data_IF_133596442302
#
_entry.id   IF_133596442302
#
_cell.length_a   1.000
_cell.length_b   1.000
_cell.length_c   1.000
_cell.angle_alpha   90.00
_cell.angle_beta   90.00
_cell.angle_gamma   90.00
#
_symmetry.space_group_name_H-M   'P 1'
#
loop_
_entity.id
_entity.type
_entity.pdbx_description
1 polymer ?
#
# COMPACT_ATOMS: atom_id res chain seq x y z
N UNK A 1 1.64 20.58 -4.83
CA UNK A 1 2.18 19.38 -5.36
C UNK A 1 3.16 18.75 -4.62
N UNK A 2 3.01 17.12 -4.80
CA UNK A 2 3.85 16.84 -3.50
C UNK A 2 6.14 17.11 -4.14
N UNK A 3 6.62 17.12 -3.18
CA UNK A 3 8.18 17.33 -3.47
C UNK A 3 9.08 16.07 -3.28
N UNK A 4 10.36 16.31 -4.04
CA UNK A 4 11.57 15.32 -3.89
C UNK A 4 11.41 14.88 -2.75
N UNK A 5 11.79 15.52 -1.53
CA UNK A 5 11.93 15.34 0.01
C UNK A 5 10.86 14.66 0.48
N UNK A 6 9.25 14.87 -0.08
CA UNK A 6 8.10 14.01 0.34
C UNK A 6 8.02 12.71 -0.44
N UNK A 7 8.60 12.61 -1.78
CA UNK A 7 8.27 11.37 -2.32
C UNK A 7 9.60 10.47 -1.44
N UNK A 8 10.53 10.97 -1.16
CA UNK A 8 11.86 10.05 -0.61
C UNK A 8 11.44 9.98 0.94
N UNK A 9 10.60 10.27 1.94
CA UNK A 9 9.88 9.75 2.76
C UNK A 9 8.33 8.97 2.75
N UNK A 10 7.82 8.86 1.91
CA UNK A 10 6.73 8.22 1.53
C UNK A 10 6.64 6.77 2.19
N UNK A 11 5.42 6.79 2.94
CA UNK A 11 5.62 5.41 4.12
C UNK A 11 4.40 5.19 3.29
N UNK A 12 4.30 3.54 3.20
CA UNK A 12 3.06 2.36 3.50
C UNK A 12 3.16 1.93 4.22
N UNK A 13 3.75 2.30 5.41
CA UNK A 13 3.79 1.37 6.81
C UNK A 13 2.57 1.20 7.27
N UNK A 14 1.75 2.22 7.05
CA UNK A 14 0.47 2.36 7.63
C UNK A 14 -0.44 1.39 7.45
N UNK A 15 -0.66 1.38 5.90
CA UNK A 15 -1.55 0.22 5.77
C UNK A 15 -0.51 -1.20 6.10
N UNK A 16 0.07 -1.69 6.14
CA UNK A 16 0.96 -2.78 6.63
C UNK A 16 0.75 -2.94 7.89
N UNK A 17 0.43 -2.01 8.53
CA UNK A 17 -0.07 -2.39 10.23
C UNK A 17 -1.45 -2.61 10.36
N UNK A 18 -2.32 -1.33 9.63
CA UNK A 18 -3.57 -2.11 9.19
C UNK A 18 -4.00 -3.29 8.61
N UNK A 19 -3.11 -3.68 7.56
CA UNK A 19 -3.79 -5.00 7.49
C UNK A 19 -3.06 -6.50 8.09
N UNK A 20 -1.90 -5.91 9.17
CA UNK A 20 -1.71 -7.05 10.13
C UNK A 20 -2.40 -7.19 11.11
N UNK A 21 -3.09 -5.64 11.67
CA UNK A 21 -3.96 -5.87 12.52
C UNK A 21 -5.76 -6.02 12.22
N UNK A 22 -6.34 -6.37 11.56
CA UNK A 22 -7.23 -7.15 11.12
C UNK A 22 -7.29 -8.56 10.28
N UNK A 23 -6.46 -8.60 9.94
CA UNK A 23 -5.56 -10.32 9.87
C UNK A 23 -5.96 -10.83 11.52
N UNK A 24 -4.85 -10.28 12.45
CA UNK A 24 -4.80 -10.62 13.70
C UNK A 24 -6.28 -10.56 14.48
N UNK A 25 -7.11 -9.90 14.08
CA UNK A 25 -8.49 -9.33 14.76
C UNK A 25 -9.40 -10.74 14.29
N UNK A 26 -9.44 -10.71 12.88
CA UNK A 26 -10.26 -11.75 12.24
C UNK A 26 -9.60 -12.70 12.55
N UNK A 27 -8.42 -13.39 12.92
CA UNK A 27 -8.48 -14.92 13.60
C UNK A 27 -8.66 -14.71 15.11
N UNK A 28 -8.56 -13.57 15.75
CA UNK A 28 -9.05 -13.81 17.32
C UNK A 28 -10.37 -13.86 17.10
N UNK A 29 -11.06 -13.33 16.35
CA UNK A 29 -12.82 -13.37 16.60
C UNK A 29 -13.50 -15.06 16.22
N UNK A 30 -12.56 -15.59 14.98
CA UNK A 30 -12.89 -16.91 14.39
C UNK A 30 -12.74 -17.57 15.68
N UNK A 31 -11.15 -17.76 16.28
CA UNK A 31 -11.13 -18.67 17.36
C UNK A 31 -12.17 -18.78 18.83
N UNK A 32 -12.56 -17.48 19.01
CA UNK A 32 -12.79 -17.13 20.26
C UNK A 32 -14.58 -18.32 19.74
N UNK A 33 -14.95 -17.64 18.87
CA UNK A 33 -16.51 -17.99 18.55
C UNK A 33 -16.37 -19.45 18.06
N UNK A 34 -15.24 -20.02 17.21
CA UNK A 34 -15.48 -21.31 17.51
C UNK A 34 -15.26 -22.51 18.30
N UNK A 35 -14.40 -21.72 19.20
CA UNK A 35 -14.25 -22.80 20.86
C UNK A 35 -15.66 -22.43 21.56
N UNK A 36 -16.31 -21.20 21.60
CA UNK A 36 -17.54 -21.67 22.47
C UNK A 36 -18.40 -22.27 21.65
N UNK A 37 -18.75 -22.08 20.42
CA UNK A 37 -19.70 -23.19 19.58
C UNK A 37 -19.22 -24.91 20.43
N UNK A 38 -18.17 -25.46 19.74
CA UNK A 38 -17.32 -26.57 20.09
C UNK A 38 -18.24 -26.76 21.66
N UNK A 39 -17.31 -26.08 22.37
CA UNK A 39 -18.08 -26.07 23.95
C UNK A 39 -19.89 -26.27 24.09
N UNK A 40 -20.45 -25.69 23.37
CA UNK A 40 -21.69 -25.70 23.60
C UNK A 40 -22.25 -27.53 22.99
N UNK A 41 -21.87 -27.62 22.34
CA UNK A 41 -21.60 -29.46 21.83
C UNK A 41 -20.73 -30.02 23.01
N UNK A 42 -19.89 -29.94 24.11
CA UNK A 42 -19.56 -30.75 24.77
C UNK A 42 -20.34 -30.64 25.87
N UNK A 43 -21.25 -29.53 26.27
CA UNK A 43 -22.34 -29.78 27.12
C UNK A 43 -23.10 -30.46 27.22
N UNK A 44 -23.13 -31.70 28.29
CA UNK A 44 -24.28 -32.98 28.43
C UNK A 44 -25.21 -32.10 29.47
N UNK A 45 -25.97 -31.67 28.37
CA UNK A 45 -27.11 -30.30 28.50
C UNK A 45 -28.30 -30.77 27.89
N UNK A 46 -28.98 -31.60 27.87
CA UNK A 46 -30.56 -32.09 27.04
C UNK A 46 -31.64 -31.13 27.13
N UNK A 47 -32.64 -31.70 25.99
CA UNK A 47 -33.53 -30.70 26.21
C UNK A 47 -33.35 -28.93 25.18
N UNK A 48 -34.46 -28.30 25.36
CA UNK A 48 -34.89 -27.44 24.36
C UNK A 48 -33.71 -26.25 24.79
N UNK A 49 -33.42 -26.03 25.63
CA UNK A 49 -32.40 -25.15 26.41
C UNK A 49 -30.73 -25.75 25.81
N UNK A 50 -30.56 -26.56 25.51
CA UNK A 50 -28.98 -27.25 24.84
C UNK A 50 -29.58 -26.97 23.50
N UNK A 51 -30.27 -27.33 23.20
CA UNK A 51 -30.89 -27.09 21.35
C UNK A 51 -30.71 -25.72 21.24
N UNK A 52 -31.15 -24.85 21.84
CA UNK A 52 -31.31 -23.41 21.99
C UNK A 52 -29.84 -22.77 21.90
N UNK A 53 -28.98 -23.39 23.00
CA UNK A 53 -27.73 -23.21 22.93
C UNK A 53 -26.49 -23.46 21.86
N UNK A 54 -27.11 -24.28 21.26
CA UNK A 54 -26.34 -24.81 20.23
C UNK A 54 -26.71 -23.86 18.87
N UNK A 55 -27.73 -23.84 18.68
CA UNK A 55 -28.24 -23.42 17.63
C UNK A 55 -27.64 -21.45 17.57
N UNK A 56 -28.21 -21.07 18.72
CA UNK A 56 -27.34 -19.79 18.90
C UNK A 56 -25.83 -19.43 18.62
N UNK A 57 -24.98 -20.37 19.53
CA UNK A 57 -23.35 -20.45 19.08
C UNK A 57 -23.42 -20.70 17.47
N UNK A 58 -23.97 -21.91 17.11
CA UNK A 58 -23.76 -22.21 15.37
C UNK A 58 -24.15 -20.60 14.29
N UNK A 59 -24.97 -20.06 14.84
CA UNK A 59 -25.34 -18.83 14.08
C UNK A 59 -25.01 -17.81 14.39
N UNK A 60 -24.27 -17.30 15.71
CA UNK A 60 -23.11 -16.03 16.16
C UNK A 60 -21.59 -17.09 15.38
N UNK A 61 -21.18 -17.98 15.37
CA UNK A 61 -19.99 -18.60 14.51
C UNK A 61 -20.58 -18.13 13.22
N UNK A 62 -21.25 -18.14 12.64
CA UNK A 62 -21.67 -17.90 11.26
C UNK A 62 -21.61 -16.25 10.56
N UNK A 63 -21.91 -15.47 11.79
CA UNK A 63 -21.71 -14.42 11.36
C UNK A 63 -20.20 -13.65 11.58
N UNK A 64 -19.64 -14.18 12.62
CA UNK A 64 -18.40 -13.77 13.07
C UNK A 64 -17.75 -14.16 11.67
N UNK A 65 -17.60 -15.18 11.23
CA UNK A 65 -16.63 -15.75 10.25
C UNK A 65 -16.67 -15.25 8.72
N UNK A 66 -18.22 -14.56 8.68
CA UNK A 66 -18.23 -13.25 7.48
C UNK A 66 -17.85 -12.23 8.10
N UNK A 67 -17.83 -11.80 8.90
CA UNK A 67 -17.32 -10.43 9.23
C UNK A 67 -15.44 -10.75 9.26
N UNK A 68 -14.92 -11.64 9.99
CA UNK A 68 -13.73 -11.85 9.62
C UNK A 68 -13.02 -11.91 8.13
N UNK A 69 -13.89 -12.66 7.08
CA UNK A 69 -13.69 -12.76 6.25
C UNK A 69 -13.58 -11.20 5.27
N UNK A 70 -14.30 -10.54 5.41
CA UNK A 70 -14.21 -9.24 5.36
C UNK A 70 -12.96 -8.23 5.81
N UNK A 71 -12.56 -8.62 7.06
CA UNK A 71 -11.39 -7.75 7.64
C UNK A 71 -9.77 -8.59 6.73
N UNK A 72 -10.41 -10.12 6.24
CA UNK A 72 -9.24 -10.73 5.74
C UNK A 72 -9.02 -9.78 3.85
N UNK A 73 -10.34 -9.41 3.76
CA UNK A 73 -10.37 -9.04 2.47
C UNK A 73 -9.46 -7.42 2.46
N UNK A 74 -9.98 -6.66 3.10
CA UNK A 74 -9.78 -5.24 3.86
C UNK A 74 -7.84 -5.31 3.98
N UNK A 75 -7.49 -6.35 4.77
CA UNK A 75 -6.01 -7.01 4.95
C UNK A 75 -5.29 -6.95 3.55
N UNK A 76 -5.54 -7.87 2.72
CA UNK A 76 -5.30 -8.11 1.22
C UNK A 76 -5.29 -6.69 0.27
N UNK A 77 -6.43 -5.92 0.39
CA UNK A 77 -6.49 -4.73 -0.57
C UNK A 77 -5.15 -3.57 0.44
N UNK A 78 -5.39 -3.54 1.37
CA UNK A 78 -3.84 -3.14 2.11
C UNK A 78 -2.50 -3.25 2.24
N UNK A 79 -2.68 -4.58 1.73
CA UNK A 79 -1.37 -5.04 1.27
C UNK A 79 -1.12 -4.93 0.04
N UNK A 80 -1.66 -4.83 -0.85
CA UNK A 80 -1.95 -4.71 -2.35
C UNK A 80 -1.42 -2.84 -3.09
N UNK A 81 -2.32 -2.35 -1.81
CA UNK A 81 -1.98 -1.07 -2.10
C UNK A 81 -0.53 -0.43 -1.87
N UNK A 82 -0.47 -1.16 -0.94
CA UNK A 82 1.19 -1.03 -0.37
C UNK A 82 2.28 -1.68 -0.94
N UNK A 83 1.89 -2.22 -1.90
CA UNK A 83 2.94 -2.91 -2.69
C UNK A 83 3.02 -1.55 -4.28
N UNK A 84 1.70 -1.56 -4.35
CA UNK A 84 1.66 -0.29 -5.93
C UNK A 84 2.43 0.38 -5.10
N UNK A 85 2.07 1.20 -4.27
CA UNK A 85 2.08 2.49 -4.22
C UNK A 85 3.90 2.44 -3.64
N UNK A 86 4.31 1.51 -2.98
CA UNK A 86 6.00 1.29 -2.68
C UNK A 86 6.89 1.07 -4.07
N UNK A 87 5.87 0.12 -4.97
CA UNK A 87 6.56 0.50 -6.50
C UNK A 87 6.45 1.22 -7.51
N UNK A 88 5.40 2.07 -7.60
CA UNK A 88 5.43 3.43 -7.76
C UNK A 88 6.47 4.52 -7.54
N UNK A 89 6.71 4.64 -5.77
CA UNK A 89 7.82 5.08 -5.41
C UNK A 89 8.78 4.89 -5.96
N UNK A 90 9.72 3.57 -6.00
CA UNK A 90 11.07 3.12 -6.16
C UNK A 90 11.01 3.61 -7.57
N UNK A 91 10.06 3.44 -8.50
CA UNK A 91 10.06 4.09 -9.81
C UNK A 91 10.44 5.55 -10.33
N UNK A 92 10.19 6.33 -9.09
CA UNK A 92 10.23 7.99 -9.51
C UNK A 92 11.48 7.82 -8.54
N UNK A 93 12.42 7.27 -7.45
CA UNK A 93 13.20 7.49 -7.32
C UNK A 93 14.51 6.54 -8.18
N UNK A 94 14.22 5.85 -8.86
CA UNK A 94 15.49 4.78 -10.05
C UNK A 94 15.29 6.15 -11.37
N UNK A 95 14.17 6.75 -11.85
CA UNK A 95 14.16 8.02 -12.61
C UNK A 95 15.07 8.98 -12.68
N UNK A 96 15.36 9.59 -10.88
CA UNK A 96 15.83 10.57 -10.89
C UNK A 96 17.70 10.12 -10.37
N UNK A 97 17.63 9.04 -10.39
CA UNK A 97 18.92 8.60 -9.84
C UNK A 97 19.52 8.37 -10.91
N UNK A 98 18.87 7.92 -12.15
CA UNK A 98 19.21 7.53 -13.74
C UNK A 98 19.50 9.24 -14.37
N UNK A 99 19.09 10.12 -14.01
CA UNK A 99 19.01 11.09 -14.32
C UNK A 99 20.38 11.90 -13.73
N UNK A 100 20.39 11.65 -12.39
CA UNK A 100 21.82 12.08 -11.44
C UNK A 100 23.17 11.50 -12.41
N UNK A 101 23.05 10.08 -13.01
CA UNK A 101 23.73 9.41 -13.31
C UNK A 101 24.22 9.99 -14.61
N UNK A 102 23.48 10.78 -15.44
CA UNK A 102 23.69 11.33 -17.11
C UNK A 102 24.10 12.23 -16.53
N UNK A 103 24.37 12.85 -15.71
CA UNK A 103 24.55 14.29 -15.43
C UNK A 103 23.80 15.46 -15.17
N UNK A 104 22.82 14.99 -14.45
CA UNK A 104 22.30 16.39 -14.26
C UNK A 104 21.63 16.33 -12.40
N UNK A 105 21.20 17.42 -12.23
CA UNK A 105 20.75 17.47 -10.76
C UNK A 105 19.09 17.66 -10.69
N UNK A 106 18.60 16.75 -10.12
CA UNK A 106 16.81 17.42 -9.70
C UNK A 106 16.27 17.63 -8.62
N UNK A 107 15.99 18.90 -9.04
CA UNK A 107 15.32 20.31 -8.08
C UNK A 107 13.88 19.14 -6.77
N UNK A 108 13.51 20.18 -5.79
CA UNK A 108 12.41 19.57 -5.07
C UNK A 108 11.22 19.74 -6.04
N UNK A 109 11.40 20.41 -7.21
CA UNK A 109 9.48 20.45 -8.20
C UNK A 109 10.08 19.55 -9.07
N UNK A 110 11.22 19.01 -9.13
CA UNK A 110 11.52 18.25 -10.24
C UNK A 110 11.74 18.60 -11.45
N UNK A 111 12.50 20.18 -11.77
CA UNK A 111 13.27 20.31 -12.23
C UNK A 111 14.35 19.78 -12.62
N UNK A 112 14.98 19.94 -13.40
CA UNK A 112 15.78 19.17 -14.00
C UNK A 112 16.96 20.13 -14.71
N UNK A 113 18.17 20.08 -14.48
CA UNK A 113 19.47 21.02 -14.38
C UNK A 113 20.41 20.27 -15.23
N UNK A 114 21.48 20.76 -15.69
CA UNK A 114 22.56 20.06 -16.33
C UNK A 114 23.71 20.88 -15.54
N UNK A 115 24.84 19.77 -14.96
CA UNK A 115 25.56 19.75 -13.74
C UNK A 115 26.80 20.06 -14.56
N UNK A 116 26.57 20.02 -16.18
CA UNK A 116 27.92 19.39 -17.22
C UNK A 116 27.92 21.46 -17.67
N UNK A 117 29.58 21.72 -17.80
CA UNK A 117 29.56 22.81 -18.75
C UNK A 117 29.87 22.53 -20.24
N UNK A 118 29.21 22.65 -21.03
CA UNK A 118 28.65 22.82 -22.34
C UNK A 118 29.91 23.22 -23.41
N UNK A 119 30.85 22.43 -23.63
CA UNK A 119 31.38 23.80 -25.23
C UNK A 119 31.11 24.15 -26.23
N UNK A 120 30.10 24.05 -26.74
CA UNK A 120 29.00 24.75 -27.65
C UNK A 120 27.83 24.68 -27.34
N UNK A 121 27.59 25.69 -28.48
CA UNK A 121 25.84 26.30 -27.95
C UNK A 121 24.67 24.98 -28.81
N UNK A 122 25.21 23.91 -29.64
CA UNK A 122 24.74 22.64 -30.14
C UNK A 122 24.78 21.39 -28.70
N UNK A 123 26.06 21.86 -28.26
CA UNK A 123 26.27 20.81 -27.03
C UNK A 123 25.09 21.01 -26.15
N UNK A 124 24.71 22.79 -26.03
CA UNK A 124 24.12 23.47 -24.77
C UNK A 124 22.75 23.25 -25.26
N UNK A 125 22.43 23.43 -26.13
CA UNK A 125 20.67 23.07 -26.85
C UNK A 125 20.83 21.92 -26.84
N UNK A 126 21.37 20.72 -26.91
CA UNK A 126 20.78 18.89 -26.97
C UNK A 126 20.93 18.77 -25.68
N UNK A 127 21.78 18.92 -24.50
CA UNK A 127 21.69 18.89 -23.01
C UNK A 127 20.72 19.62 -22.42
N UNK A 128 20.15 20.94 -23.20
CA UNK A 128 18.86 21.36 -22.59
C UNK A 128 17.32 20.50 -22.94
N UNK A 129 17.71 20.05 -24.58
CA UNK A 129 16.42 19.41 -24.71
C UNK A 129 16.45 17.85 -23.83
N UNK A 130 17.64 17.19 -23.65
CA UNK A 130 17.65 15.97 -22.54
C UNK A 130 17.26 16.15 -21.00
N UNK A 131 17.35 17.87 -20.27
CA UNK A 131 17.20 17.71 -19.09
C UNK A 131 15.43 17.45 -19.08
N UNK A 132 14.64 18.57 -20.21
CA UNK A 132 13.40 18.52 -20.42
C UNK A 132 12.51 17.34 -20.66
N UNK A 133 13.37 16.43 -21.07
CA UNK A 133 12.99 15.03 -21.20
C UNK A 133 12.62 14.13 -19.83
N UNK A 134 14.02 14.41 -19.25
CA UNK A 134 14.03 13.69 -17.85
C UNK A 134 12.90 14.19 -16.73
N UNK A 135 13.00 15.37 -16.82
CA UNK A 135 11.72 16.46 -16.24
C UNK A 135 10.42 16.09 -16.48
N UNK A 136 10.12 15.71 -17.96
CA UNK A 136 8.70 15.16 -17.83
C UNK A 136 8.22 13.93 -17.97
N UNK A 137 9.62 13.04 -17.80
CA UNK A 137 9.75 11.31 -17.80
C UNK A 137 9.29 11.39 -16.08
N UNK A 138 9.94 12.13 -15.58
CA UNK A 138 10.15 12.22 -13.72
C UNK A 138 8.56 12.47 -13.16
N UNK A 139 8.43 14.32 -13.97
CA UNK A 139 6.71 14.47 -13.53
C UNK A 139 5.92 13.33 -13.63
N UNK A 140 5.80 12.47 -15.02
CA UNK A 140 5.00 11.46 -14.90
C UNK A 140 4.74 10.64 -14.08
N UNK A 141 5.81 9.68 -13.67
CA UNK A 141 5.60 9.35 -12.83
C UNK A 141 5.24 9.59 -11.31
N UNK A 142 5.57 10.55 -11.19
CA UNK A 142 5.00 11.48 -9.74
C UNK A 142 3.58 11.52 -9.82
N UNK A 143 3.20 12.09 -11.21
CA UNK A 143 1.77 11.94 -10.98
C UNK A 143 0.90 10.66 -11.00
N UNK A 144 1.62 9.64 -11.43
CA UNK A 144 1.29 8.20 -11.04
C UNK A 144 1.36 7.63 -10.18
N UNK A 145 2.31 7.96 -9.13
CA UNK A 145 2.85 7.81 -7.71
C UNK A 145 1.15 8.27 -7.05
N UNK A 146 1.05 9.42 -7.44
CA UNK A 146 -0.23 10.58 -6.69
C UNK A 146 -1.39 9.92 -7.42
N UNK A 147 -2.02 9.11 -8.20
CA UNK A 147 -3.27 8.86 -8.79
C UNK A 147 -3.06 7.21 -7.88
N UNK A 148 -1.89 6.18 -7.84
CA UNK A 148 -1.95 5.27 -7.17
C UNK A 148 -2.58 5.33 -5.50
N UNK A 149 -2.21 6.41 -4.88
CA UNK A 149 -2.70 6.57 -3.58
C UNK A 149 -4.00 7.04 -3.39
N UNK A 150 -4.52 6.92 -4.63
CA UNK A 150 -5.62 7.96 -4.30
C UNK A 150 -7.65 6.78 -4.73
N UNK A 151 -6.67 5.26 -5.32
CA UNK A 151 -7.68 4.76 -5.15
C UNK A 151 -7.30 3.38 -4.68
#
# INVERSE_FOLDING_TARGET
MATLSQIRTWSTQHLIEAATYWTKTADQWEDVFLQMRNQSHTLIWEGAGGDALRARTGADFTVVSAKADQLRQASKIARDGAGTIGAAQRRVLFAIEDTHNAGFAVGEDFSVIDTRTSRSAAEQAARQAQAQAFAADIRQRVAQLLGSNTT
#
